data_IF_020407094621
#
_entry.id   IF_020407094621
#
_cell.length_a   1.000
_cell.length_b   1.000
_cell.length_c   1.000
_cell.angle_alpha   90.00
_cell.angle_beta   90.00
_cell.angle_gamma   90.00
#
_symmetry.space_group_name_H-M   'P 1'
#
loop_
_entity.id
_entity.type
_entity.pdbx_description
1 polymer ?
#
# COMPACT_ATOMS: atom_id res chain seq x y z
N UNK A 1 5.51 -0.38 -8.43
CA UNK A 1 4.23 0.57 -8.06
C UNK A 1 3.68 0.26 -6.69
N UNK A 2 3.22 1.16 -5.80
CA UNK A 2 2.96 0.81 -4.17
C UNK A 2 1.76 1.24 -3.89
N UNK A 3 0.95 0.74 -3.01
CA UNK A 3 -0.39 1.18 -2.79
C UNK A 3 -0.48 0.87 -1.12
N UNK A 4 -0.78 2.37 -0.37
CA UNK A 4 -1.95 2.35 0.96
C UNK A 4 -2.52 2.28 1.08
N UNK A 5 -2.92 1.07 2.16
CA UNK A 5 -4.58 0.91 2.95
C UNK A 5 -4.28 1.41 4.02
N UNK A 6 -5.16 2.51 5.03
CA UNK A 6 -5.01 2.90 5.93
C UNK A 6 -6.47 1.99 6.83
N UNK A 7 -6.32 1.89 8.00
CA UNK A 7 -7.56 1.66 8.86
C UNK A 7 -8.34 2.90 9.29
N UNK A 8 -7.66 4.51 9.24
CA UNK A 8 -8.54 5.58 9.22
C UNK A 8 -9.49 5.78 7.81
N UNK A 9 -10.85 6.50 8.18
CA UNK A 9 -11.57 7.06 7.03
C UNK A 9 -10.87 8.05 6.38
N UNK A 10 -11.33 8.44 4.92
CA UNK A 10 -10.59 9.34 3.85
C UNK A 10 -10.50 10.68 4.65
N UNK A 11 -11.81 11.08 5.32
CA UNK A 11 -11.83 12.44 5.81
C UNK A 11 -11.24 12.68 7.06
N UNK A 12 -9.92 11.59 7.99
CA UNK A 12 -9.34 11.55 9.00
C UNK A 12 -8.12 11.55 8.71
N UNK A 13 -7.54 11.68 7.29
CA UNK A 13 -6.07 11.05 6.77
C UNK A 13 -5.72 12.42 6.31
N UNK A 14 -4.66 13.34 6.55
CA UNK A 14 -4.13 14.49 6.41
C UNK A 14 -3.12 14.04 5.32
N UNK A 15 -4.03 14.06 3.98
CA UNK A 15 -3.17 13.46 2.70
C UNK A 15 -2.21 14.53 2.25
N UNK A 16 -2.27 15.74 2.36
CA UNK A 16 -1.06 16.38 2.14
C UNK A 16 0.61 16.76 2.82
N UNK A 17 0.06 15.70 4.38
CA UNK A 17 1.61 15.25 5.18
C UNK A 17 2.11 13.92 4.56
N UNK A 18 1.36 13.28 3.72
CA UNK A 18 1.85 12.20 3.27
C UNK A 18 3.09 11.82 2.65
N UNK A 19 4.17 10.82 2.79
CA UNK A 19 5.54 10.85 1.74
C UNK A 19 5.25 10.89 0.77
N UNK A 20 6.13 11.61 -0.24
CA UNK A 20 6.02 11.78 -1.23
C UNK A 20 6.24 10.48 -2.54
N UNK A 21 6.57 9.14 -1.49
CA UNK A 21 6.19 8.21 -2.16
C UNK A 21 4.64 7.47 -2.30
N UNK A 22 3.78 7.96 -1.57
CA UNK A 22 2.82 7.76 -1.20
C UNK A 22 1.70 9.20 -1.75
N UNK A 23 2.61 9.92 -2.55
CA UNK A 23 2.15 11.27 -3.34
C UNK A 23 3.78 11.22 -4.80
N UNK A 24 3.63 10.28 -5.42
CA UNK A 24 4.64 10.85 -6.50
C UNK A 24 4.55 11.69 -7.06
N UNK A 25 5.20 12.84 -8.19
CA UNK A 25 5.13 13.75 -9.13
C UNK A 25 5.49 12.79 -10.47
N UNK A 26 4.45 12.46 -11.64
CA UNK A 26 4.97 11.37 -12.66
C UNK A 26 4.38 12.34 -13.79
N UNK A 27 5.06 11.64 -15.25
CA UNK A 27 5.17 11.96 -16.20
C UNK A 27 6.05 13.45 -16.79
N UNK A 28 5.90 13.76 -17.88
CA UNK A 28 6.57 14.63 -18.13
C UNK A 28 6.22 16.19 -18.06
N UNK A 29 5.24 16.16 -17.27
CA UNK A 29 4.48 17.74 -16.55
C UNK A 29 4.75 17.38 -15.20
N UNK A 30 5.27 16.49 -14.15
CA UNK A 30 4.96 16.87 -12.97
C UNK A 30 3.86 16.44 -12.31
N UNK A 31 3.33 16.10 -12.72
CA UNK A 31 1.60 16.12 -12.43
C UNK A 31 1.67 14.97 -11.43
N UNK A 32 0.64 15.27 -9.77
CA UNK A 32 0.29 14.66 -8.86
C UNK A 32 -0.30 13.46 -9.20
N UNK A 33 0.41 12.31 -8.43
CA UNK A 33 -0.41 11.04 -8.69
C UNK A 33 -1.69 10.80 -7.21
N UNK A 34 -3.02 10.96 -7.44
CA UNK A 34 -3.73 10.66 -6.14
C UNK A 34 -3.89 9.39 -5.87
N UNK A 35 -3.82 8.45 -6.48
CA UNK A 35 -4.01 6.98 -6.74
C UNK A 35 -3.33 6.15 -5.69
N UNK A 36 -2.44 6.46 -4.81
CA UNK A 36 -1.56 5.67 -4.19
C UNK A 36 -2.27 5.17 -2.59
N UNK A 37 -2.85 6.64 -2.16
CA UNK A 37 -3.39 6.07 -0.50
C UNK A 37 -4.99 5.71 -1.07
N UNK A 38 -5.53 4.76 0.43
CA UNK A 38 -6.59 4.28 0.46
C UNK A 38 -7.16 4.54 2.01
N UNK A 39 -8.43 4.25 2.20
CA UNK A 39 -8.91 4.13 3.63
C UNK A 39 -9.94 3.18 3.27
N UNK A 40 -10.45 2.10 4.80
CA UNK A 40 -11.61 1.66 5.03
C UNK A 40 -12.61 2.30 4.53
N UNK A 41 -13.33 1.33 3.60
CA UNK A 41 -14.82 2.18 3.76
C UNK A 41 -15.92 2.55 4.49
N UNK A 42 -16.34 3.53 4.64
CA UNK A 42 -17.42 3.66 5.76
C UNK A 42 -18.92 4.12 5.70
N UNK A 43 -18.61 3.59 4.09
CA UNK A 43 -20.58 3.80 3.34
C UNK A 43 -20.50 2.78 2.92
N UNK A 44 -20.59 1.26 3.62
CA UNK A 44 -21.19 -0.05 3.89
C UNK A 44 -20.66 -0.98 2.75
N UNK A 45 -19.22 -1.00 2.06
CA UNK A 45 -18.40 -1.68 1.19
C UNK A 45 -17.78 -2.80 1.98
N UNK A 46 -17.79 -2.25 3.32
CA UNK A 46 -16.98 -2.97 4.35
C UNK A 46 -15.47 -3.05 4.89
N UNK A 47 -15.16 -3.47 5.97
CA UNK A 47 -13.93 -3.22 6.20
C UNK A 47 -12.87 -4.05 6.10
N UNK A 48 -11.94 -3.67 4.84
CA UNK A 48 -10.94 -4.42 4.34
C UNK A 48 -10.17 -5.41 5.27
N UNK A 49 -9.90 -4.37 6.39
CA UNK A 49 -9.04 -5.11 7.25
C UNK A 49 -9.44 -6.45 8.40
N UNK A 50 -10.94 -6.58 8.07
CA UNK A 50 -11.87 -7.53 8.59
C UNK A 50 -11.51 -8.52 7.58
N UNK A 51 -12.27 -8.58 6.57
CA UNK A 51 -12.49 -9.08 5.78
C UNK A 51 -11.78 -10.15 5.20
N UNK A 52 -10.27 -9.52 5.51
CA UNK A 52 -9.10 -10.19 4.87
C UNK A 52 -7.98 -10.66 6.25
N UNK A 53 -8.63 -10.53 7.41
CA UNK A 53 -7.98 -11.11 8.69
C UNK A 53 -6.48 -10.00 8.73
N UNK A 54 -6.35 -8.97 8.49
CA UNK A 54 -5.52 -8.32 8.73
C UNK A 54 -5.18 -7.59 10.13
N UNK A 55 -3.93 -7.85 10.44
CA UNK A 55 -3.51 -7.33 11.66
C UNK A 55 -3.80 -5.98 12.16
N UNK A 56 -4.25 -5.61 12.64
CA UNK A 56 -4.76 -3.86 12.95
C UNK A 56 -3.36 -3.41 13.91
N UNK A 57 -2.93 -4.15 14.72
CA UNK A 57 -1.86 -3.49 15.22
C UNK A 57 -0.33 -3.62 14.79
N UNK A 58 0.07 -4.64 13.88
CA UNK A 58 1.25 -4.98 13.25
C UNK A 58 1.42 -4.70 11.53
N UNK A 59 -0.16 -4.24 11.00
CA UNK A 59 -0.10 -4.27 9.25
C UNK A 59 0.32 -5.60 8.77
N UNK A 60 0.48 -5.35 7.48
CA UNK A 60 1.05 -6.33 6.60
C UNK A 60 1.44 -5.94 5.02
N UNK A 61 2.61 -5.89 4.52
CA UNK A 61 3.36 -5.52 3.44
C UNK A 61 2.74 -7.23 2.29
N UNK A 62 1.67 -7.01 1.15
CA UNK A 62 1.52 -7.74 0.63
C UNK A 62 2.18 -7.52 -1.26
N UNK A 63 2.94 -8.16 -1.28
CA UNK A 63 3.88 -8.13 -2.70
C UNK A 63 2.40 -9.32 -3.59
N UNK A 64 2.10 -8.36 -4.82
CA UNK A 64 1.51 -8.83 -6.21
C UNK A 64 2.26 -8.42 -7.37
N UNK A 65 2.27 -9.88 -8.04
CA UNK A 65 3.07 -10.16 -9.07
C UNK A 65 1.96 -9.19 -10.44
N UNK A 66 2.60 -8.90 -11.63
CA UNK A 66 1.94 -8.29 -12.58
C UNK A 66 0.73 -9.07 -13.16
N UNK A 67 0.58 -10.17 -13.24
CA UNK A 67 -0.51 -11.61 -13.51
C UNK A 67 -1.22 -11.67 -12.02
N UNK A 68 -1.02 -10.18 -10.94
CA UNK A 68 -2.28 -10.61 -9.74
C UNK A 68 -2.07 -11.79 -8.88
N UNK A 69 -0.83 -12.41 -9.18
CA UNK A 69 -0.76 -13.57 -7.94
C UNK A 69 -0.52 -12.90 -6.59
N UNK A 70 -0.50 -13.18 -5.59
CA UNK A 70 0.15 -12.94 -4.41
C UNK A 70 1.69 -14.13 -4.48
N UNK A 71 2.49 -13.22 -3.97
CA UNK A 71 4.00 -13.97 -3.93
C UNK A 71 4.31 -13.95 -2.81
N UNK A 72 3.72 -12.57 -1.46
CA UNK A 72 4.37 -12.88 -0.16
C UNK A 72 3.59 -11.77 0.49
N UNK A 73 3.60 -12.69 1.92
CA UNK A 73 3.07 -11.77 2.44
C UNK A 73 3.70 -11.06 4.01
N UNK A 74 4.06 -10.04 3.75
CA UNK A 74 5.58 -9.81 5.04
C UNK A 74 5.38 -8.82 6.29
N UNK A 75 5.99 -8.98 7.27
CA UNK A 75 5.55 -7.96 8.30
C UNK A 75 6.07 -6.05 7.39
N UNK A 76 5.52 -5.28 7.82
CA UNK A 76 6.06 -4.17 7.28
C UNK A 76 7.11 -3.64 7.40
N UNK A 77 7.99 -4.13 8.26
CA UNK A 77 9.12 -4.07 9.05
C UNK A 77 10.52 -4.87 8.24
N UNK A 78 10.00 -5.75 7.42
CA UNK A 78 10.51 -6.63 6.70
C UNK A 78 11.27 -5.92 5.70
N UNK A 79 11.89 -4.92 5.46
CA UNK A 79 12.51 -4.36 4.29
C UNK A 79 13.88 -5.49 3.72
N UNK A 80 14.35 -6.54 4.57
CA UNK A 80 15.76 -6.85 4.08
C UNK A 80 15.30 -8.20 3.37
N UNK A 81 14.31 -8.90 3.52
CA UNK A 81 13.46 -9.83 3.02
C UNK A 81 12.86 -9.55 1.76
N UNK A 82 11.81 -7.96 1.70
CA UNK A 82 11.70 -7.68 0.35
C UNK A 82 12.76 -7.39 -0.54
N UNK A 83 13.75 -6.84 0.22
CA UNK A 83 15.18 -6.57 -0.86
C UNK A 83 15.66 -8.03 -1.38
N UNK A 84 15.99 -8.63 -0.57
CA UNK A 84 16.51 -10.03 -1.11
C UNK A 84 15.62 -11.15 -2.34
N UNK A 85 14.01 -11.26 -1.90
CA UNK A 85 12.72 -11.22 -2.99
C UNK A 85 13.36 -10.68 -4.24
N UNK A 86 13.49 -9.36 -4.14
CA UNK A 86 13.29 -8.53 -5.23
C UNK A 86 14.58 -8.35 -6.16
N UNK A 87 15.97 -8.41 -5.90
CA UNK A 87 17.45 -9.52 -6.16
C UNK A 87 17.70 -10.21 -6.73
N UNK A 88 16.82 -11.97 -6.57
CA UNK A 88 16.78 -12.87 -7.26
C UNK A 88 15.77 -12.36 -8.19
N UNK A 89 14.94 -11.39 -8.56
CA UNK A 89 14.33 -11.51 -9.92
C UNK A 89 14.69 -10.72 -10.77
N UNK A 90 14.95 -9.24 -10.47
CA UNK A 90 15.26 -8.43 -11.21
C UNK A 90 16.41 -7.86 -11.43
N UNK A 91 16.71 -7.42 -12.34
CA UNK A 91 18.03 -7.47 -12.64
C UNK A 91 18.45 -5.47 -12.90
#
# INVERSE_FOLDING_TARGET
DVRAVFQQTFDQLAYEQMPSLLRPKTGKLGLQDYEKVFCVDHKGAGDIFDMRGINRDQGCLVVVRPDQYVTHVLPLAAVDELAAYFAGVLR
#
